data_IF_710523180350
#
_entry.id   IF_710523180350
#
_cell.length_a   1.000
_cell.length_b   1.000
_cell.length_c   1.000
_cell.angle_alpha   90.00
_cell.angle_beta   90.00
_cell.angle_gamma   90.00
#
_symmetry.space_group_name_H-M   'P 1'
#
loop_
_entity.id
_entity.type
_entity.pdbx_description
1 polymer ?
#
# COMPACT_ATOMS: atom_id res chain seq x y z
N UNK A 1 54.12 -16.10 -2.04
CA UNK A 1 52.99 -16.18 -0.76
C UNK A 1 52.39 -15.08 -1.54
N UNK A 2 51.13 -15.42 -1.93
CA UNK A 2 50.50 -14.76 -2.23
C UNK A 2 48.99 -14.20 -1.43
N UNK A 3 48.38 -13.37 -0.68
CA UNK A 3 47.50 -12.98 0.58
C UNK A 3 46.19 -13.55 -0.28
N UNK A 4 45.47 -14.51 0.21
CA UNK A 4 43.93 -14.52 -0.18
C UNK A 4 43.34 -14.12 -0.17
N UNK A 5 42.16 -13.09 -0.88
CA UNK A 5 41.47 -12.37 -0.55
C UNK A 5 40.38 -13.37 0.20
N UNK A 6 40.12 -12.63 1.21
CA UNK A 6 39.12 -12.79 2.12
C UNK A 6 37.77 -12.32 1.77
N UNK A 7 36.61 -13.33 0.89
CA UNK A 7 35.76 -13.06 0.70
C UNK A 7 35.02 -12.79 1.36
N UNK A 8 34.16 -11.54 1.15
CA UNK A 8 32.99 -10.77 2.07
C UNK A 8 31.88 -11.58 2.52
N UNK A 9 31.30 -11.99 3.44
CA UNK A 9 29.87 -12.80 3.98
C UNK A 9 29.17 -12.17 3.28
N UNK A 10 28.96 -12.73 2.17
CA UNK A 10 27.05 -12.52 1.34
C UNK A 10 26.34 -12.31 2.09
N UNK A 11 25.64 -11.21 2.27
CA UNK A 11 24.15 -11.41 3.17
C UNK A 11 23.40 -11.75 2.34
N UNK A 12 22.65 -13.09 3.25
CA UNK A 12 21.45 -13.84 2.84
C UNK A 12 20.75 -12.35 1.81
N UNK A 13 20.46 -12.73 0.59
CA UNK A 13 19.23 -11.46 -0.30
C UNK A 13 18.24 -12.14 0.09
N UNK A 14 17.76 -11.40 0.95
CA UNK A 14 15.80 -12.06 1.52
C UNK A 14 15.43 -12.44 0.26
N UNK A 15 14.02 -13.34 0.68
CA UNK A 15 13.36 -13.87 -0.68
C UNK A 15 12.53 -12.41 -1.24
N UNK A 16 12.60 -12.82 -2.66
CA UNK A 16 11.83 -11.40 -3.61
C UNK A 16 10.04 -10.95 -2.44
N UNK A 17 9.39 -12.12 -2.11
CA UNK A 17 8.45 -11.70 -1.69
C UNK A 17 8.35 -10.77 -0.13
N UNK A 18 9.22 -11.36 0.44
CA UNK A 18 9.79 -10.29 1.52
C UNK A 18 10.75 -9.02 1.32
N UNK A 19 10.62 -8.58 0.24
CA UNK A 19 11.12 -7.65 -0.30
C UNK A 19 10.08 -6.65 -1.08
N UNK A 20 9.73 -7.17 -1.83
CA UNK A 20 7.92 -6.47 -2.45
C UNK A 20 7.20 -6.09 -1.04
N UNK A 21 7.09 -7.01 -0.23
CA UNK A 21 6.30 -7.03 0.75
C UNK A 21 6.92 -5.66 1.82
N UNK A 22 7.81 -5.51 1.99
CA UNK A 22 8.83 -4.64 2.67
C UNK A 22 8.44 -2.96 2.34
N UNK A 23 8.89 -3.31 0.79
CA UNK A 23 8.61 -1.74 0.26
C UNK A 23 7.54 -1.06 0.03
N UNK A 24 6.47 -2.47 -0.31
CA UNK A 24 5.07 -1.62 0.03
C UNK A 24 4.27 -1.18 0.94
N UNK A 25 4.57 -2.09 2.09
CA UNK A 25 4.94 -1.65 3.78
C UNK A 25 5.44 -0.21 3.86
N UNK A 26 6.74 -0.07 3.43
CA UNK A 26 7.82 1.05 4.04
C UNK A 26 6.71 2.40 3.20
N UNK A 27 6.28 2.26 1.75
CA UNK A 27 4.93 3.10 1.28
C UNK A 27 4.80 3.24 1.44
N UNK A 28 3.02 2.06 2.19
CA UNK A 28 2.29 2.82 2.83
C UNK A 28 2.31 3.64 3.63
N UNK A 29 3.29 3.20 4.73
CA UNK A 29 3.48 3.92 6.45
C UNK A 29 4.29 4.92 6.03
N UNK A 30 4.72 5.51 5.19
CA UNK A 30 5.25 7.18 4.80
C UNK A 30 3.79 7.98 4.29
N UNK A 31 2.90 7.10 3.18
CA UNK A 31 1.79 8.25 2.59
C UNK A 31 0.92 7.78 3.80
N UNK A 32 0.71 7.46 4.59
CA UNK A 32 -0.37 7.14 5.76
C UNK A 32 0.29 8.36 6.90
N UNK A 33 1.82 8.23 7.08
CA UNK A 33 1.92 9.62 7.96
C UNK A 33 2.01 10.94 7.72
N UNK A 34 1.99 11.33 6.05
CA UNK A 34 1.91 12.22 5.39
C UNK A 34 0.39 12.72 4.99
N UNK A 35 -0.46 11.57 5.36
CA UNK A 35 -2.20 11.67 5.63
C UNK A 35 -2.74 12.49 6.55
N UNK A 36 -1.64 11.63 7.98
CA UNK A 36 -2.21 11.80 9.05
C UNK A 36 -1.82 13.45 9.11
N UNK A 37 -0.52 13.51 8.57
CA UNK A 37 0.09 15.05 8.93
C UNK A 37 -1.26 16.30 8.06
N UNK A 38 -1.67 15.82 6.89
CA UNK A 38 -2.81 16.74 6.32
C UNK A 38 -3.69 17.00 7.16
N UNK A 39 -4.38 16.05 7.71
CA UNK A 39 -5.16 16.19 8.45
C UNK A 39 -5.24 16.36 9.59
N UNK A 40 -3.88 16.95 10.67
CA UNK A 40 -3.68 17.20 11.68
C UNK A 40 -3.98 18.66 11.02
N UNK A 41 -2.79 19.53 10.25
CA UNK A 41 -2.93 20.61 9.66
C UNK A 41 -4.14 21.23 9.48
N UNK A 42 -5.82 20.21 9.22
CA UNK A 42 -6.55 21.05 8.82
C UNK A 42 -7.67 20.84 10.10
N UNK A 43 -7.41 19.85 11.00
CA UNK A 43 -7.89 20.20 12.60
C UNK A 43 -7.56 21.27 13.22
N UNK A 44 -5.86 21.47 12.87
CA UNK A 44 -5.38 22.80 13.92
C UNK A 44 -6.27 24.25 12.75
N UNK A 45 -6.38 24.45 11.63
CA UNK A 45 -6.89 25.24 11.34
C UNK A 45 -8.29 25.46 11.87
N UNK A 46 -9.05 24.49 11.93
CA UNK A 46 -10.46 24.68 12.20
C UNK A 46 -10.73 25.20 14.02
N UNK A 47 -9.14 24.64 14.54
CA UNK A 47 -9.04 24.95 15.96
C UNK A 47 -8.84 26.43 16.32
N UNK A 48 -7.69 27.11 15.19
CA UNK A 48 -6.87 28.40 15.46
C UNK A 48 -8.11 29.52 14.85
N UNK A 49 -9.42 28.94 13.94
CA UNK A 49 -10.03 30.02 13.52
C UNK A 49 -11.51 29.02 13.56
N UNK A 50 -12.29 30.26 14.48
CA UNK A 50 -13.81 30.19 14.73
C UNK A 50 -14.39 30.78 13.10
N UNK A 51 -14.80 29.76 12.05
CA UNK A 51 -15.56 30.61 11.36
C UNK A 51 -16.95 30.59 11.00
N UNK A 52 -17.59 31.69 11.54
CA UNK A 52 -19.29 31.01 11.45
C UNK A 52 -19.44 31.69 9.89
N UNK A 53 -19.82 30.74 9.45
CA UNK A 53 -20.07 30.87 7.77
C UNK A 53 -21.69 31.95 7.65
N UNK A 54 -21.76 31.84 6.37
CA UNK A 54 -23.33 32.18 6.19
C UNK A 54 -24.22 31.72 6.68
N UNK A 55 -24.37 30.53 5.88
CA UNK A 55 -25.27 29.33 5.86
C UNK A 55 -25.46 29.36 7.59
N UNK A 56 -24.66 28.73 8.20
CA UNK A 56 -24.62 28.36 9.64
C UNK A 56 -25.60 29.85 10.42
N UNK A 57 -24.90 31.62 9.70
CA UNK A 57 -25.96 32.25 10.33
C UNK A 57 -27.46 32.36 10.56
N UNK A 58 -27.66 31.75 8.94
CA UNK A 58 -28.85 31.97 8.52
C UNK A 58 -29.83 30.37 8.95
N UNK A 59 -29.45 29.76 9.30
CA UNK A 59 -29.55 28.04 9.50
C UNK A 59 -29.93 28.43 11.42
N UNK A 60 -28.97 29.35 11.94
CA UNK A 60 -29.07 29.85 13.37
C UNK A 60 -30.76 30.93 13.80
N UNK A 61 -30.53 31.82 12.65
CA UNK A 61 -31.71 32.51 12.05
C UNK A 61 -33.08 31.97 12.24
N UNK A 62 -32.99 31.09 11.13
CA UNK A 62 -34.33 30.26 10.85
C UNK A 62 -34.97 29.66 12.53
N UNK A 63 -33.69 29.29 13.58
CA UNK A 63 -34.26 27.88 14.29
C UNK A 63 -34.19 29.25 15.45
N UNK A 64 -33.94 30.29 15.65
CA UNK A 64 -33.96 31.49 16.54
C UNK A 64 -32.92 30.96 17.85
N UNK A 65 -31.76 30.10 17.60
CA UNK A 65 -30.57 29.93 18.21
C UNK A 65 -29.80 30.93 18.50
N UNK A 66 -30.00 32.05 18.00
CA UNK A 66 -29.62 33.24 18.17
C UNK A 66 -29.48 34.00 19.71
N UNK A 67 -30.49 33.62 20.75
CA UNK A 67 -30.68 34.00 21.32
C UNK A 67 -29.95 33.52 23.24
N UNK A 68 -29.65 32.18 22.81
CA UNK A 68 -28.73 31.37 23.54
C UNK A 68 -27.28 31.14 23.22
N UNK A 69 -26.43 31.26 24.10
CA UNK A 69 -25.02 31.59 23.91
C UNK A 69 -24.52 29.68 23.97
N UNK A 70 -24.93 29.26 24.44
CA UNK A 70 -24.83 27.35 24.34
C UNK A 70 -25.48 26.90 22.97
N UNK A 71 -26.50 27.41 22.56
CA UNK A 71 -27.10 27.01 21.38
C UNK A 71 -26.30 27.55 20.25
N UNK A 72 -25.68 28.85 19.94
CA UNK A 72 -24.99 29.30 19.06
C UNK A 72 -23.33 28.29 19.10
N UNK A 73 -23.02 27.75 20.11
CA UNK A 73 -21.71 26.69 20.01
C UNK A 73 -22.13 25.60 19.74
N UNK A 74 -23.29 25.14 19.75
CA UNK A 74 -23.77 23.60 19.80
C UNK A 74 -23.59 23.16 17.88
N UNK A 75 -24.34 24.71 17.45
CA UNK A 75 -24.45 24.74 16.10
C UNK A 75 -23.15 25.12 15.51
N UNK A 76 -22.09 26.19 16.10
CA UNK A 76 -20.62 25.65 15.53
C UNK A 76 -20.22 24.28 16.07
N UNK A 77 -20.43 23.99 16.47
CA UNK A 77 -19.36 22.38 17.10
C UNK A 77 -20.25 21.15 15.88
N UNK A 78 -21.57 21.20 15.50
CA UNK A 78 -22.01 20.48 14.72
C UNK A 78 -21.57 21.23 13.07
N UNK A 79 -21.56 22.19 12.85
CA UNK A 79 -20.88 22.48 11.47
C UNK A 79 -19.32 22.03 11.08
N UNK A 80 -18.52 22.28 11.92
CA UNK A 80 -17.20 21.84 12.12
C UNK A 80 -17.61 20.38 12.34
N UNK A 81 -17.88 19.26 12.94
CA UNK A 81 -18.11 18.07 12.38
C UNK A 81 -17.96 17.69 11.50
N UNK A 82 -19.54 18.27 10.57
CA UNK A 82 -19.81 17.80 9.57
C UNK A 82 -18.60 18.50 8.77
N UNK A 83 -17.92 19.16 8.55
CA UNK A 83 -16.89 19.98 7.86
C UNK A 83 -15.58 18.88 7.86
N UNK A 84 -15.02 18.33 8.87
CA UNK A 84 -14.04 16.92 9.27
C UNK A 84 -14.65 16.22 8.63
N UNK A 85 -16.02 15.81 8.64
CA UNK A 85 -16.59 14.70 8.41
C UNK A 85 -16.61 14.33 6.83
N UNK A 86 -16.37 15.38 6.17
CA UNK A 86 -16.48 15.35 4.57
C UNK A 86 -15.01 15.40 4.16
N UNK A 87 -14.03 16.35 5.24
CA UNK A 87 -12.77 16.38 4.51
C UNK A 87 -12.29 15.17 4.81
N UNK A 88 -12.01 14.42 5.70
CA UNK A 88 -11.04 13.37 5.94
C UNK A 88 -10.83 12.44 4.98
N UNK A 89 -12.03 11.94 4.64
CA UNK A 89 -12.39 11.07 3.03
C UNK A 89 -11.83 11.32 2.32
N UNK A 90 -11.89 12.88 1.86
CA UNK A 90 -10.97 13.27 0.41
C UNK A 90 -9.88 13.06 0.55
N UNK A 91 -8.90 14.20 2.07
CA UNK A 91 -7.84 14.06 2.41
C UNK A 91 -6.97 12.60 2.22
N UNK A 92 -7.86 11.06 2.71
CA UNK A 92 -7.35 9.92 2.81
C UNK A 92 -7.36 9.68 1.05
N UNK A 93 -8.16 9.51 -0.09
CA UNK A 93 -8.41 9.39 -1.29
C UNK A 93 -7.47 10.22 -1.80
N UNK A 94 -7.17 11.60 -1.68
CA UNK A 94 -6.33 12.35 -1.83
C UNK A 94 -4.35 11.81 -2.15
N UNK A 95 -4.52 11.62 -0.37
CA UNK A 95 -2.62 11.77 0.03
C UNK A 95 -2.73 9.96 0.09
N UNK A 96 -3.62 9.12 0.38
CA UNK A 96 -3.34 7.76 0.45
C UNK A 96 -3.58 7.38 -0.84
N UNK A 97 -5.07 6.74 -0.68
CA UNK A 97 -5.05 6.29 -2.25
C UNK A 97 -4.66 6.27 -3.36
N UNK A 98 -5.05 7.61 -4.08
CA UNK A 98 -4.30 8.32 -5.53
C UNK A 98 -2.80 8.13 -5.08
N UNK A 99 -1.80 8.38 -3.95
CA UNK A 99 -0.35 8.45 -4.21
C UNK A 99 0.13 7.67 -4.36
N UNK A 100 -0.67 6.38 -3.73
CA UNK A 100 -0.30 5.25 -3.59
C UNK A 100 -0.65 4.33 -5.10
N UNK A 101 -1.75 4.81 -5.42
CA UNK A 101 -1.65 4.29 -7.36
C UNK A 101 -0.77 4.59 -8.34
N UNK A 102 -0.16 5.77 -7.82
CA UNK A 102 0.50 6.46 -8.71
C UNK A 102 2.11 5.96 -8.53
N UNK A 103 2.39 5.49 -7.17
CA UNK A 103 3.50 5.32 -6.66
C UNK A 103 4.20 3.73 -6.79
N UNK A 104 3.37 2.76 -6.35
CA UNK A 104 3.37 1.35 -6.15
C UNK A 104 3.76 1.00 -7.31
N UNK A 105 3.62 1.40 -8.96
CA UNK A 105 4.45 0.70 -9.99
C UNK A 105 6.03 0.80 -9.60
N UNK A 106 6.56 2.05 -9.57
CA UNK A 106 7.37 2.58 -9.25
C UNK A 106 8.18 2.06 -8.37
N UNK A 107 7.93 1.52 -7.05
CA UNK A 107 8.52 1.02 -5.82
C UNK A 107 8.40 -0.35 -6.44
N UNK A 108 7.32 -1.40 -7.12
CA UNK A 108 7.49 -2.21 -7.20
C UNK A 108 8.40 -2.78 -8.45
N UNK A 109 8.23 -1.65 -9.64
CA UNK A 109 9.64 -1.94 -10.32
C UNK A 109 11.12 -1.87 -9.94
N UNK A 110 11.42 -0.85 -8.77
CA UNK A 110 13.16 -1.35 -8.71
C UNK A 110 13.36 -2.31 -7.75
N UNK A 111 12.07 -3.21 -6.94
CA UNK A 111 12.51 -4.51 -6.89
C UNK A 111 12.31 -5.32 -8.04
N UNK A 112 11.52 -5.56 -8.93
CA UNK A 112 11.59 -6.74 -10.78
C UNK A 112 12.78 -5.99 -11.25
N UNK A 113 13.73 -5.77 -11.28
CA UNK A 113 14.15 -5.14 -11.67
C UNK A 113 16.09 -5.04 -10.70
N UNK A 114 15.95 -6.01 -9.48
CA UNK A 114 17.31 -6.04 -8.74
C UNK A 114 17.94 -7.59 -9.74
N UNK A 115 18.97 -7.52 -9.71
CA UNK A 115 19.63 -8.44 -10.63
C UNK A 115 19.30 -9.80 -9.98
N UNK A 116 19.65 -9.90 -8.39
CA UNK A 116 19.72 -11.37 -7.84
C UNK A 116 18.07 -12.02 -8.33
N UNK A 117 16.82 -11.25 -8.01
CA UNK A 117 15.31 -11.45 -8.86
C UNK A 117 15.24 -12.24 -9.87
N UNK A 118 15.90 -11.21 -10.84
CA UNK A 118 15.85 -12.31 -12.31
C UNK A 118 16.48 -12.98 -12.57
N UNK A 119 17.74 -13.50 -12.22
CA UNK A 119 18.36 -14.92 -11.46
C UNK A 119 17.18 -15.89 -10.89
N UNK A 120 16.74 -15.31 -10.04
CA UNK A 120 15.79 -16.26 -8.93
C UNK A 120 14.71 -16.94 -10.20
N UNK A 121 13.93 -15.86 -10.91
CA UNK A 121 13.12 -16.09 -11.79
C UNK A 121 13.60 -16.72 -12.58
N UNK A 122 14.82 -16.77 -13.23
CA UNK A 122 15.38 -17.71 -14.43
C UNK A 122 15.79 -18.81 -14.15
N UNK A 123 15.97 -19.24 -12.89
CA UNK A 123 16.60 -20.52 -11.85
C UNK A 123 15.23 -21.36 -12.09
N UNK A 124 14.07 -20.56 -11.40
CA UNK A 124 12.79 -21.27 -11.36
C UNK A 124 12.15 -21.71 -12.37
N UNK A 125 12.33 -20.86 -13.60
CA UNK A 125 11.54 -21.13 -15.02
C UNK A 125 12.55 -22.23 -15.49
N UNK A 126 13.77 -22.44 -15.40
CA UNK A 126 14.32 -23.98 -15.76
C UNK A 126 14.09 -24.76 -14.99
N UNK A 127 14.09 -24.57 -13.88
CA UNK A 127 13.61 -25.54 -12.64
C UNK A 127 11.84 -26.38 -12.99
N UNK A 128 11.20 -25.69 -13.33
CA UNK A 128 9.75 -26.03 -14.02
C UNK A 128 10.00 -26.46 -15.27
N UNK A 129 10.87 -25.87 -16.21
CA UNK A 129 10.59 -26.95 -17.91
C UNK A 129 11.27 -27.87 -17.27
N UNK A 130 12.47 -28.23 -16.54
CA UNK A 130 13.04 -29.91 -16.52
C UNK A 130 12.02 -30.78 -15.53
N UNK A 131 11.33 -30.14 -14.54
CA UNK A 131 10.30 -30.94 -14.06
C UNK A 131 9.01 -31.56 -15.06
N UNK A 132 8.70 -30.59 -15.48
CA UNK A 132 7.70 -30.65 -17.13
C UNK A 132 8.11 -31.87 -18.10
N UNK A 133 9.42 -31.93 -17.97
CA UNK A 133 10.22 -32.56 -19.20
C UNK A 133 10.05 -34.02 -18.44
N UNK A 134 10.27 -34.37 -17.05
CA UNK A 134 10.48 -35.25 -16.17
C UNK A 134 9.38 -36.16 -16.21
N UNK A 135 7.82 -35.21 -15.74
CA UNK A 135 6.42 -35.45 -15.79
C UNK A 135 6.16 -36.02 -16.82
N UNK A 136 6.40 -35.68 -18.60
CA UNK A 136 6.21 -36.37 -20.00
C UNK A 136 6.98 -37.31 -20.14
N UNK A 137 7.85 -37.43 -19.52
CA UNK A 137 8.64 -38.90 -19.88
C UNK A 137 8.36 -40.16 -18.80
N UNK A 138 7.63 -39.67 -17.99
CA UNK A 138 7.21 -40.61 -16.75
C UNK A 138 5.80 -41.03 -17.58
N UNK A 139 4.80 -40.13 -18.13
CA UNK A 139 3.40 -40.31 -19.07
C UNK A 139 3.61 -41.29 -20.06
N UNK A 140 5.37 -41.04 -20.79
CA UNK A 140 5.75 -42.19 -21.98
C UNK A 140 5.92 -43.13 -21.45
N UNK A 141 6.66 -43.61 -20.32
CA UNK A 141 6.87 -45.02 -19.80
C UNK A 141 5.48 -45.63 -19.35
N UNK A 142 4.94 -44.31 -18.55
CA UNK A 142 3.76 -45.59 -18.19
C UNK A 142 2.73 -46.12 -19.69
N UNK A 143 2.33 -45.12 -20.23
CA UNK A 143 2.04 -45.44 -21.51
C UNK A 143 2.61 -46.78 -22.16
N UNK A 144 4.29 -46.75 -22.00
CA UNK A 144 4.57 -47.89 -22.80
C UNK A 144 4.65 -49.29 -22.09
N UNK A 145 4.12 -49.17 -20.59
CA UNK A 145 3.96 -50.31 -19.64
C UNK A 145 2.85 -50.86 -20.33
N UNK A 146 1.54 -50.03 -20.01
CA UNK A 146 -0.14 -50.48 -20.11
C UNK A 146 0.36 -51.39 -21.61
N UNK A 147 0.79 -51.03 -23.15
CA UNK A 147 1.40 -51.76 -24.01
C UNK A 147 2.03 -53.33 -24.08
N UNK A 148 2.26 -53.80 -22.84
CA UNK A 148 2.98 -54.79 -22.70
C UNK A 148 1.83 -56.00 -22.12
N UNK A 149 1.95 -56.90 -23.44
CA UNK A 149 1.25 -58.08 -23.21
C UNK A 149 1.38 -58.66 -21.76
N UNK A 150 0.72 -58.78 -21.16
CA UNK A 150 0.76 -59.82 -19.56
C UNK A 150 0.83 -61.05 -19.88
N UNK A 151 1.90 -61.54 -20.03
CA UNK A 151 2.16 -63.09 -19.74
C UNK A 151 1.69 -64.18 -19.02
#
# INVERSE_FOLDING_TARGET
MTPRGALAPSHPIAPPRRQVRGRAGALLDRLAYLTEEEIGKMIDMEEAYVFVTRALLRRMEREGAHREPCSVLRYYFDDVRQAVAKAVPKLVITYLCRQLEAKVGEELFGVAYTPGLLEEVQDKAKTRAEDEATVRNLIRVEEALAKLPLQ
#
